data_IF_795342985728
#
_entry.id   IF_795342985728
#
_cell.length_a   1.000
_cell.length_b   1.000
_cell.length_c   1.000
_cell.angle_alpha   90.00
_cell.angle_beta   90.00
_cell.angle_gamma   90.00
#
_symmetry.space_group_name_H-M   'P 1'
#
loop_
_entity.id
_entity.type
_entity.pdbx_description
1 polymer ?
#
# COMPACT_ATOMS: atom_id res chain seq x y z
N UNK A 1 3.40 -28.35 -5.09
CA UNK A 1 2.62 -27.69 -5.37
C UNK A 1 3.17 -26.54 -6.31
N UNK A 2 2.36 -26.31 -7.43
CA UNK A 2 2.72 -24.78 -8.22
C UNK A 2 2.41 -23.39 -7.84
N UNK A 3 3.69 -22.45 -7.56
CA UNK A 3 2.87 -21.18 -7.26
C UNK A 3 2.26 -20.91 -8.47
N UNK A 4 1.16 -19.85 -7.61
CA UNK A 4 0.46 -19.06 -8.53
C UNK A 4 0.57 -17.83 -8.77
N UNK A 5 1.14 -16.99 -9.77
CA UNK A 5 1.55 -15.46 -9.83
C UNK A 5 0.17 -14.95 -10.33
N UNK A 6 0.08 -13.78 -8.92
CA UNK A 6 -0.72 -12.72 -9.24
C UNK A 6 -0.37 -11.47 -9.36
N UNK A 7 -0.80 -10.25 -10.53
CA UNK A 7 -0.50 -9.11 -10.15
C UNK A 7 -1.12 -7.99 -9.24
N UNK A 8 -0.71 -7.29 -8.46
CA UNK A 8 -0.99 -6.65 -7.59
C UNK A 8 -0.78 -5.07 -8.03
N UNK A 9 -1.33 -4.13 -7.51
CA UNK A 9 -0.79 -3.03 -7.77
C UNK A 9 -1.24 -2.13 -6.32
N UNK A 10 -0.41 -1.09 -6.01
CA UNK A 10 -1.01 -0.21 -4.62
C UNK A 10 -0.52 0.53 -4.51
N UNK A 11 0.11 1.72 -3.72
CA UNK A 11 0.75 2.88 -3.52
C UNK A 11 1.25 3.75 -2.11
N UNK A 12 2.44 4.19 -1.97
CA UNK A 12 2.62 4.89 -0.80
C UNK A 12 1.78 6.19 -0.81
N UNK A 13 0.40 6.58 -0.33
CA UNK A 13 0.28 7.75 -0.62
C UNK A 13 0.55 8.77 0.40
N UNK A 14 1.26 9.93 0.69
CA UNK A 14 1.83 10.74 1.29
C UNK A 14 0.93 11.64 1.50
N UNK A 15 0.82 12.21 2.88
CA UNK A 15 -0.18 13.28 3.83
C UNK A 15 0.81 14.50 3.81
N UNK A 16 0.34 16.20 3.77
CA UNK A 16 1.11 16.91 4.05
C UNK A 16 2.08 17.06 5.17
N UNK A 17 1.76 16.28 6.51
CA UNK A 17 2.86 16.43 6.75
C UNK A 17 3.92 15.51 7.10
N UNK A 18 4.27 14.43 6.02
CA UNK A 18 5.43 13.62 6.37
C UNK A 18 4.79 12.09 6.58
N UNK A 19 3.22 11.97 6.48
CA UNK A 19 2.49 11.20 6.83
C UNK A 19 2.49 9.96 5.92
N UNK A 20 1.93 8.69 6.28
CA UNK A 20 1.35 7.70 4.78
C UNK A 20 0.17 7.27 5.97
N UNK A 21 -0.90 7.07 4.65
CA UNK A 21 -1.94 6.33 4.65
C UNK A 21 -1.75 4.30 4.48
N UNK A 22 -2.31 3.93 5.38
CA UNK A 22 -2.37 2.19 5.61
C UNK A 22 -3.61 2.04 6.27
N UNK A 23 -3.73 0.51 5.90
CA UNK A 23 -4.84 0.09 5.92
C UNK A 23 -4.79 -1.54 7.06
N UNK A 24 -5.80 -1.51 8.03
CA UNK A 24 -5.78 -3.10 8.39
C UNK A 24 -7.09 -3.85 8.00
N UNK A 25 -7.00 -5.29 7.48
CA UNK A 25 -8.02 -6.10 7.66
C UNK A 25 -8.36 -6.27 9.41
N UNK A 26 -9.56 -6.40 9.46
CA UNK A 26 -10.19 -7.00 10.66
C UNK A 26 -9.82 -7.85 11.14
N UNK A 27 -8.88 -9.03 10.58
CA UNK A 27 -7.90 -10.01 11.92
C UNK A 27 -6.60 -10.01 11.71
N UNK A 28 -6.34 -8.55 11.20
CA UNK A 28 -4.54 -7.87 11.01
C UNK A 28 -4.26 -7.47 12.58
N UNK A 29 -3.21 -7.50 13.02
CA UNK A 29 -2.88 -6.49 13.97
C UNK A 29 -1.84 -5.85 13.80
N UNK A 30 -1.48 -5.82 12.76
CA UNK A 30 -0.31 -4.34 11.81
C UNK A 30 -1.03 -4.30 10.80
N UNK A 31 -0.26 -3.10 10.37
CA UNK A 31 -0.64 -2.22 8.75
C UNK A 31 -0.08 -2.90 7.56
N UNK A 32 -0.72 -2.61 6.52
CA UNK A 32 -0.19 -2.87 4.94
C UNK A 32 -0.22 -1.76 4.10
N UNK A 33 0.21 -1.81 2.98
CA UNK A 33 0.00 -0.11 2.39
C UNK A 33 -1.46 -0.81 1.30
N UNK A 34 -2.31 0.18 0.98
CA UNK A 34 -3.49 -0.51 -0.13
C UNK A 34 -2.92 -1.32 -0.94
N UNK A 35 -3.55 -1.89 -1.13
CA UNK A 35 -3.03 -2.45 -2.71
C UNK A 35 -4.15 -3.38 -3.14
N UNK A 36 -4.49 -3.97 -4.31
CA UNK A 36 -5.23 -5.14 -4.60
C UNK A 36 -4.40 -6.34 -5.85
N UNK A 37 -5.57 -6.88 -6.35
CA UNK A 37 -5.51 -7.61 -8.11
C UNK A 37 -5.57 -6.53 -8.79
N UNK A 38 -4.91 -6.75 -9.74
CA UNK A 38 -4.95 -6.06 -11.04
C UNK A 38 -6.23 -6.74 -11.94
N UNK A 39 -7.09 -5.77 -12.58
CA UNK A 39 -8.11 -6.57 -13.15
C UNK A 39 -8.02 -6.20 -14.80
N UNK A 40 -8.44 -7.45 -15.64
CA UNK A 40 -7.84 -7.60 -16.66
C UNK A 40 -8.07 -6.70 -17.38
N UNK A 41 -6.77 -5.86 -18.09
CA UNK A 41 -7.36 -4.85 -19.03
C UNK A 41 -7.14 -3.61 -18.44
N UNK A 42 -6.73 -3.95 -17.22
CA UNK A 42 -6.53 -2.43 -16.24
C UNK A 42 -5.44 -2.07 -16.01
N UNK A 43 -4.62 -0.66 -16.79
CA UNK A 43 -3.36 0.00 -16.18
C UNK A 43 -2.94 -0.40 -14.90
N UNK A 44 -1.76 -0.45 -14.40
CA UNK A 44 -1.10 -0.08 -13.10
C UNK A 44 -1.69 0.86 -12.49
N UNK A 45 -1.51 1.88 -12.58
CA UNK A 45 -1.07 2.76 -12.19
C UNK A 45 -3.01 3.19 -12.14
N UNK A 46 -3.78 2.97 -12.93
CA UNK A 46 -5.47 3.60 -12.77
C UNK A 46 -5.91 2.05 -11.47
N UNK A 47 -5.30 0.72 -11.57
CA UNK A 47 -5.17 -0.16 -10.44
C UNK A 47 -4.81 0.16 -9.11
N UNK A 48 -3.50 0.63 -8.96
CA UNK A 48 -3.21 1.31 -7.56
C UNK A 48 -4.24 2.40 -7.40
N UNK A 49 -4.62 3.16 -8.26
CA UNK A 49 -5.61 4.30 -7.35
C UNK A 49 -6.96 4.00 -7.17
N UNK A 50 -7.71 2.99 -7.70
CA UNK A 50 -8.38 1.93 -7.43
C UNK A 50 -8.62 1.80 -6.68
N UNK A 51 -7.58 1.00 -6.23
CA UNK A 51 -7.73 0.59 -4.68
C UNK A 51 -7.64 0.63 -3.47
N UNK A 52 -6.61 2.13 -3.81
CA UNK A 52 -6.58 2.94 -2.69
C UNK A 52 -7.80 4.26 -2.47
N UNK A 53 -8.54 4.20 -3.71
CA UNK A 53 -9.82 4.78 -3.22
C UNK A 53 -10.62 3.83 -2.05
N UNK A 54 -10.58 2.73 -2.91
CA UNK A 54 -11.79 1.21 -2.57
C UNK A 54 -11.30 1.17 -0.61
N UNK A 55 -9.95 0.87 -0.59
CA UNK A 55 -9.37 0.71 0.91
C UNK A 55 -9.45 1.64 1.84
N UNK A 56 -9.43 3.41 1.20
CA UNK A 56 -8.76 4.27 2.23
C UNK A 56 -10.19 5.62 2.19
N UNK A 57 -11.05 5.16 0.82
CA UNK A 57 -11.47 6.45 0.57
C UNK A 57 -10.96 7.63 -0.22
N UNK A 58 -9.66 7.70 0.00
CA UNK A 58 -8.82 9.15 -0.78
C UNK A 58 -9.02 9.04 -1.92
N UNK A 59 -9.76 9.97 -2.49
CA UNK A 59 -9.99 10.33 -4.20
C UNK A 59 -9.16 11.10 -4.67
N UNK A 60 -8.65 12.76 -4.22
CA UNK A 60 -7.65 12.92 -4.40
C UNK A 60 -6.57 12.85 -4.44
N UNK A 61 -5.69 11.97 -5.56
CA UNK A 61 -4.57 11.70 -5.42
C UNK A 61 -3.58 12.27 -6.68
N UNK A 62 -3.09 12.32 -6.18
CA UNK A 62 -1.83 13.21 -7.16
C UNK A 62 -0.37 12.47 -7.54
N UNK A 63 -0.14 11.83 -8.90
CA UNK A 63 1.05 11.10 -9.05
C UNK A 63 2.73 12.36 -8.99
N UNK A 64 3.17 10.83 -8.11
CA UNK A 64 4.70 11.50 -7.77
C UNK A 64 5.91 11.28 -8.24
N UNK A 65 5.45 9.42 -8.85
CA UNK A 65 6.67 8.39 -8.88
C UNK A 65 6.20 7.17 -8.95
N UNK A 66 7.24 6.20 -9.50
CA UNK A 66 6.49 4.70 -9.64
C UNK A 66 7.83 4.24 -8.75
N UNK A 67 7.72 3.73 -8.26
CA UNK A 67 8.28 2.94 -7.40
C UNK A 67 8.73 1.49 -7.77
N UNK A 68 10.28 0.87 -7.43
CA UNK A 68 10.49 -0.45 -7.91
C UNK A 68 9.18 -1.76 -7.10
N UNK A 69 8.91 -2.83 -8.37
CA UNK A 69 7.96 -3.32 -8.04
C UNK A 69 9.12 -4.23 -6.71
N UNK A 70 8.23 -5.52 -6.05
CA UNK A 70 8.87 -6.53 -5.20
C UNK A 70 7.52 -7.50 -5.21
N UNK A 71 7.85 -8.75 -4.87
CA UNK A 71 7.14 -9.92 -4.92
C UNK A 71 7.32 -10.78 -3.61
N UNK A 72 5.93 -10.70 -2.86
CA UNK A 72 5.93 -11.91 -1.71
C UNK A 72 4.71 -12.95 -1.70
N UNK A 73 4.94 -13.77 -0.69
CA UNK A 73 3.87 -15.08 -1.01
C UNK A 73 2.60 -14.26 -0.97
N UNK A 74 1.22 -14.54 -1.17
CA UNK A 74 -0.28 -14.40 -0.58
C UNK A 74 -0.03 -15.10 0.92
N UNK A 75 -1.06 -13.90 2.17
CA UNK A 75 -1.34 -14.20 3.41
C UNK A 75 -2.17 -14.02 3.97
N UNK A 76 -2.88 -15.52 4.30
CA UNK A 76 -4.30 -15.36 4.58
C UNK A 76 -4.79 -15.28 6.01
N UNK A 77 -6.33 -15.33 6.45
CA UNK A 77 -6.48 -14.46 7.29
C UNK A 77 -5.97 -14.56 8.61
N UNK A 78 -5.64 -15.96 8.44
CA UNK A 78 -4.66 -15.93 9.81
C UNK A 78 -2.71 -15.74 9.99
N UNK A 79 -2.67 -15.01 8.95
CA UNK A 79 -1.26 -14.18 8.89
C UNK A 79 -0.05 -15.45 8.27
N UNK A 80 -0.80 -16.62 7.83
CA UNK A 80 0.20 -17.39 7.16
C UNK A 80 0.41 -17.68 5.59
N UNK A 81 1.55 -17.59 5.14
CA UNK A 81 1.72 -17.66 3.84
C UNK A 81 0.88 -18.73 2.70
N UNK A 82 0.90 -18.49 1.67
CA UNK A 82 -0.25 -19.32 1.04
C UNK A 82 0.57 -19.08 -0.79
N UNK A 83 -0.06 -20.20 -1.53
CA UNK A 83 0.66 -20.70 -2.90
C UNK A 83 0.46 -19.36 -3.82
N UNK A 84 0.31 -18.25 -3.49
CA UNK A 84 -0.18 -17.26 -4.25
C UNK A 84 1.53 -17.19 -4.17
N UNK A 85 2.33 -16.22 -5.19
CA UNK A 85 3.24 -15.54 -5.93
C UNK A 85 2.85 -13.89 -6.04
N UNK A 86 2.70 -13.30 -5.34
CA UNK A 86 2.30 -11.75 -5.62
C UNK A 86 3.31 -10.77 -6.36
N UNK A 87 3.75 -10.77 -7.60
CA UNK A 87 3.99 -8.98 -7.44
C UNK A 87 3.27 -7.78 -8.02
N UNK A 88 4.17 -7.44 -7.05
CA UNK A 88 3.06 -6.00 -6.83
C UNK A 88 4.09 -4.70 -7.09
N UNK A 89 3.33 -4.21 -7.53
CA UNK A 89 3.78 -3.00 -8.26
C UNK A 89 3.05 -1.65 -7.68
N UNK A 90 3.89 -0.21 -7.04
CA UNK A 90 3.91 0.25 -6.03
C UNK A 90 4.15 1.61 -7.05
N UNK A 91 3.20 2.67 -6.69
CA UNK A 91 3.48 4.16 -7.11
C UNK A 91 3.23 4.95 -5.61
N UNK A 92 4.11 6.26 -5.98
CA UNK A 92 4.06 6.98 -5.06
C UNK A 92 2.65 8.26 -5.12
N UNK A 93 1.76 8.84 -4.50
CA UNK A 93 0.86 9.73 -4.59
C UNK A 93 0.86 10.25 -3.31
N UNK A 94 0.58 11.72 -3.53
CA UNK A 94 0.20 12.52 -2.63
C UNK A 94 -1.32 12.56 -2.74
N UNK A 95 -1.69 12.94 -1.60
CA UNK A 95 -2.94 13.26 -0.77
C UNK A 95 -3.32 14.38 0.15
N UNK A 96 -4.12 15.64 0.24
CA UNK A 96 -4.23 16.02 1.50
C UNK A 96 -4.93 14.95 2.88
N UNK A 97 -4.05 15.65 3.91
CA UNK A 97 -3.96 14.92 5.16
C UNK A 97 -5.41 14.99 5.84
N UNK A 98 -6.29 15.85 5.56
CA UNK A 98 -7.62 16.34 5.82
C UNK A 98 -8.63 15.13 4.99
N UNK A 99 -8.16 14.71 3.71
CA UNK A 99 -9.23 13.30 3.23
C UNK A 99 -9.44 12.77 4.82
N UNK A 100 -11.00 12.23 4.60
CA UNK A 100 -11.51 11.37 5.63
C UNK A 100 -11.42 9.83 4.92
N UNK A 101 -10.50 9.34 5.95
CA UNK A 101 -10.31 7.76 5.43
C UNK A 101 -11.51 7.19 5.91
N UNK A 102 -12.31 6.38 5.09
CA UNK A 102 -13.67 5.93 5.17
C UNK A 102 -13.27 4.43 3.92
N UNK A 103 -12.38 3.60 5.38
CA UNK A 103 -12.34 2.60 4.83
C UNK A 103 -14.24 1.70 4.35
N UNK A 104 -13.95 0.57 3.50
CA UNK A 104 -14.94 -0.45 2.25
C UNK A 104 -14.36 -1.45 2.80
N UNK A 105 -15.73 -2.38 2.89
CA UNK A 105 -15.30 -3.71 2.80
C UNK A 105 -14.92 -4.81 3.43
N UNK A 106 -14.02 -5.35 3.41
CA UNK A 106 -12.92 -5.89 4.14
C UNK A 106 -11.87 -5.22 5.16
N UNK A 107 -11.74 -3.79 4.81
CA UNK A 107 -11.00 -3.21 5.48
C UNK A 107 -11.64 -2.63 6.67
N UNK A 108 -10.79 -2.92 7.78
CA UNK A 108 -11.21 -2.72 9.58
C UNK A 108 -10.70 -1.27 9.83
N UNK A 109 -10.06 -0.59 9.58
CA UNK A 109 -9.61 0.56 9.68
C UNK A 109 -8.14 1.03 8.35
N UNK A 110 -8.89 1.97 8.04
CA UNK A 110 -7.43 2.95 7.39
C UNK A 110 -6.99 4.81 8.57
N UNK A 111 -6.24 4.81 8.46
CA UNK A 111 -4.70 6.00 8.91
C UNK A 111 -3.79 6.64 8.36
N UNK A 112 -3.63 7.51 8.79
CA UNK A 112 -2.52 8.43 8.72
C UNK A 112 -1.68 7.71 9.85
N UNK A 113 0.28 6.92 9.35
CA UNK A 113 0.61 6.94 9.79
C UNK A 113 1.90 7.68 9.63
N UNK A 114 2.72 8.00 10.86
CA UNK A 114 4.28 8.97 10.40
C UNK A 114 5.02 7.98 9.66
N UNK A 115 5.61 8.65 8.52
CA UNK A 115 7.17 7.77 7.93
C UNK A 115 7.90 7.08 8.60
N UNK A 116 8.60 8.12 9.94
CA UNK A 116 9.44 8.06 10.91
C UNK A 116 9.60 6.09 11.40
N UNK A 117 8.11 6.27 12.18
CA UNK A 117 7.41 4.72 12.49
C UNK A 117 6.85 3.83 11.43
N UNK A 118 6.80 4.36 10.35
CA UNK A 118 5.91 2.55 9.76
C UNK A 118 6.52 1.97 9.66
N UNK A 119 8.11 1.45 9.80
CA UNK A 119 8.31 0.22 9.60
C UNK A 119 8.15 -0.40 10.72
N UNK A 120 7.92 -0.08 11.78
CA UNK A 120 7.21 -0.74 13.28
C UNK A 120 5.96 -1.25 13.07
N UNK A 121 4.87 -0.79 12.41
CA UNK A 121 3.89 -0.93 12.11
C UNK A 121 3.29 -1.87 11.42
N UNK A 122 4.02 -2.40 9.89
CA UNK A 122 4.06 -3.08 8.79
C UNK A 122 3.84 -4.81 9.35
N UNK A 123 3.09 -5.31 9.17
CA UNK A 123 3.06 -6.47 9.62
C UNK A 123 3.49 -7.98 9.02
N UNK A 124 4.03 -7.21 7.46
CA UNK A 124 4.55 -8.20 6.55
C UNK A 124 6.58 -7.83 6.62
N UNK A 125 7.28 -8.65 6.64
CA UNK A 125 8.49 -8.47 6.68
C UNK A 125 8.92 -8.42 5.17
N UNK A 126 8.50 -8.91 4.51
CA UNK A 126 8.79 -8.62 3.22
C UNK A 126 8.84 -6.88 2.73
N UNK A 127 7.30 -6.69 3.26
CA UNK A 127 6.81 -4.97 3.10
C UNK A 127 7.83 -4.35 3.63
N UNK A 128 8.24 -4.38 4.66
CA UNK A 128 9.29 -4.07 5.95
C UNK A 128 10.70 -3.83 4.83
N UNK A 129 11.47 -4.60 4.43
CA UNK A 129 12.37 -4.91 3.45
C UNK A 129 12.05 -3.65 2.31
N UNK A 130 11.43 -4.00 1.60
CA UNK A 130 10.94 -2.86 0.49
C UNK A 130 11.05 -1.91 1.01
N UNK A 131 10.20 -1.33 1.80
CA UNK A 131 9.89 -0.45 2.43
C UNK A 131 11.28 0.55 2.85
N UNK A 132 12.10 -0.50 3.35
CA UNK A 132 13.55 0.42 3.81
C UNK A 132 14.62 1.02 2.69
N UNK A 133 14.13 -0.45 1.70
CA UNK A 133 15.05 -0.41 0.03
C UNK A 133 14.14 1.41 -0.66
N UNK A 134 13.34 2.02 -0.29
CA UNK A 134 12.36 3.11 -1.09
C UNK A 134 12.26 4.18 -0.25
N UNK A 135 12.97 4.30 0.93
CA UNK A 135 12.39 5.14 2.22
C UNK A 135 12.82 6.61 1.83
N UNK A 136 14.68 7.00 1.08
CA UNK A 136 15.29 7.86 1.16
C UNK A 136 14.23 8.38 0.06
N UNK A 137 13.63 7.54 -0.95
CA UNK A 137 13.20 8.39 -2.32
C UNK A 137 11.50 9.11 -1.77
N UNK A 138 10.83 8.00 -1.02
CA UNK A 138 10.12 8.88 -0.47
C UNK A 138 9.88 9.84 0.49
N UNK A 139 11.16 9.47 1.56
CA UNK A 139 11.67 11.18 2.43
C UNK A 139 12.12 12.62 1.64
N UNK A 140 12.27 11.88 0.81
CA UNK A 140 12.83 13.64 -0.48
C UNK A 140 11.18 14.16 -0.80
N UNK A 141 10.57 13.11 -1.37
CA UNK A 141 9.74 13.83 -2.05
C UNK A 141 8.83 14.40 -1.23
N UNK A 142 8.69 14.09 0.03
CA UNK A 142 7.66 15.13 1.33
C UNK A 142 9.30 16.57 0.72
N UNK A 143 10.16 16.58 1.29
CA UNK A 143 11.13 17.51 1.39
C UNK A 143 11.17 18.61 -0.13
N UNK A 144 10.24 18.58 -0.86
CA UNK A 144 10.10 18.91 -2.24
C UNK A 144 9.13 20.38 -2.07
N UNK A 145 8.68 20.19 -1.47
CA UNK A 145 7.25 21.47 -0.80
C UNK A 145 7.95 22.80 -0.72
#
# INVERSE_FOLDING_TARGET
METRKVICAGAIVLGDSGTIAVVRNRKDTKWFFPKGHVDEGEELEDAARREVVEETGITELEYIDTLPSYTRPGIDPHGHYTNEEKEIHMFLFSAPEHSILTPTLEIAEARWVSLTHLSNELEDTKDQVWFSSVYQRVRQAIQRD
#
